data_IF_751077394108
#
_entry.id   IF_751077394108
#
_cell.length_a   1.000
_cell.length_b   1.000
_cell.length_c   1.000
_cell.angle_alpha   90.00
_cell.angle_beta   90.00
_cell.angle_gamma   90.00
#
_symmetry.space_group_name_H-M   'P 1'
#
loop_
_entity.id
_entity.type
_entity.pdbx_description
1 polymer ?
#
# COMPACT_ATOMS: atom_id res chain seq x y z
N UNK A 1 7.54 -18.77 10.77
CA UNK A 1 6.41 -18.63 9.29
C UNK A 1 7.04 -19.41 8.20
N UNK A 2 6.18 -19.90 7.69
CA UNK A 2 6.38 -20.91 6.87
C UNK A 2 6.20 -19.66 5.23
N UNK A 3 6.40 -19.91 4.19
CA UNK A 3 6.54 -18.97 3.01
C UNK A 3 5.15 -18.51 2.59
N UNK A 4 4.27 -20.14 3.39
CA UNK A 4 2.82 -20.25 2.68
C UNK A 4 2.17 -18.87 3.59
N UNK A 5 2.18 -19.04 4.89
CA UNK A 5 2.01 -17.73 5.80
C UNK A 5 2.23 -16.72 5.60
N UNK A 6 3.47 -16.33 5.18
CA UNK A 6 3.90 -14.79 4.84
C UNK A 6 3.12 -14.50 3.55
N UNK A 7 3.13 -15.10 2.81
CA UNK A 7 2.13 -14.49 1.26
C UNK A 7 0.79 -14.33 1.75
N UNK A 8 -0.02 -14.90 2.55
CA UNK A 8 -1.23 -15.13 3.21
C UNK A 8 -1.03 -13.47 4.38
N UNK A 9 -0.20 -13.88 4.89
CA UNK A 9 0.23 -12.26 5.23
C UNK A 9 0.44 -10.95 4.32
N UNK A 10 0.72 -10.86 3.42
CA UNK A 10 1.23 -9.75 2.76
C UNK A 10 0.01 -9.63 1.81
N UNK A 11 -0.83 -10.76 1.25
CA UNK A 11 -2.29 -10.53 1.18
C UNK A 11 -3.18 -10.01 1.43
N UNK A 12 -3.52 -10.05 3.18
CA UNK A 12 -4.36 -9.58 3.63
C UNK A 12 -4.09 -8.39 4.04
N UNK A 13 -2.67 -8.01 4.43
CA UNK A 13 -2.13 -6.36 4.76
C UNK A 13 -2.82 -5.17 3.33
N UNK A 14 -2.22 -5.79 2.15
CA UNK A 14 -2.91 -5.26 0.59
C UNK A 14 -4.34 -5.25 1.03
N UNK A 15 -5.03 -6.23 1.09
CA UNK A 15 -6.63 -6.15 1.26
C UNK A 15 -6.99 -5.26 2.39
N UNK A 16 -6.51 -4.86 3.53
CA UNK A 16 -6.85 -4.14 4.50
C UNK A 16 -6.68 -3.08 4.09
N UNK A 17 -5.59 -2.61 3.64
CA UNK A 17 -5.02 -1.11 2.75
C UNK A 17 -6.02 -0.53 2.00
N UNK A 18 -6.41 -1.35 1.00
CA UNK A 18 -7.35 -1.23 0.12
C UNK A 18 -8.81 -0.96 1.12
N UNK A 19 -9.30 -1.72 1.39
CA UNK A 19 -10.50 -1.36 2.28
C UNK A 19 -10.31 -0.18 3.20
N UNK A 20 -9.05 0.15 3.72
CA UNK A 20 -9.17 1.41 4.49
C UNK A 20 -9.19 2.51 3.54
N UNK A 21 -8.56 2.30 2.40
CA UNK A 21 -8.78 3.93 1.55
C UNK A 21 -9.90 4.05 1.31
N UNK A 22 -10.72 2.41 0.89
CA UNK A 22 -12.40 2.87 0.40
C UNK A 22 -13.24 3.52 1.42
N UNK A 23 -13.14 2.86 2.44
CA UNK A 23 -13.88 3.42 4.03
C UNK A 23 -13.91 4.80 4.18
N UNK A 24 -12.37 5.39 4.02
CA UNK A 24 -12.28 6.92 4.24
C UNK A 24 -12.03 7.59 2.99
N UNK A 25 -13.31 6.87 1.77
CA UNK A 25 -13.26 8.05 0.64
C UNK A 25 -12.07 7.97 -0.12
N UNK A 26 -10.92 7.82 0.08
CA UNK A 26 -9.82 7.93 -0.78
C UNK A 26 -9.70 7.72 -2.29
N UNK A 27 -9.40 8.89 -3.00
CA UNK A 27 -9.57 8.53 -4.30
C UNK A 27 -8.22 8.13 -4.71
N UNK A 28 -8.44 7.06 -6.08
CA UNK A 28 -6.78 6.54 -6.44
C UNK A 28 -6.32 7.91 -7.36
N UNK A 29 -6.70 8.90 -7.41
CA UNK A 29 -5.98 10.14 -8.45
C UNK A 29 -5.38 10.96 -7.37
N UNK A 30 -6.26 11.16 -5.67
CA UNK A 30 -5.62 12.05 -4.97
C UNK A 30 -4.24 11.41 -4.15
N UNK A 31 -4.73 10.10 -4.44
CA UNK A 31 -3.64 9.19 -3.60
C UNK A 31 -2.22 9.34 -4.60
N UNK A 32 -2.00 8.99 -5.97
CA UNK A 32 -1.19 9.12 -6.81
C UNK A 32 -0.34 10.57 -6.92
N UNK A 33 -1.17 11.97 -6.78
CA UNK A 33 -1.07 13.42 -6.33
C UNK A 33 -0.05 13.40 -5.16
N UNK A 34 -0.36 12.82 -3.97
CA UNK A 34 0.11 12.80 -2.97
C UNK A 34 1.99 11.54 -3.45
N UNK A 35 1.74 10.84 -3.62
CA UNK A 35 3.51 10.54 -4.06
C UNK A 35 3.70 10.67 -5.33
N UNK A 36 3.64 11.99 -6.18
CA UNK A 36 3.98 12.36 -7.77
C UNK A 36 4.25 11.26 -8.80
N UNK A 37 2.80 10.79 -8.61
CA UNK A 37 2.46 9.02 -9.74
C UNK A 37 1.23 9.14 -10.07
N UNK A 38 1.42 8.18 -11.09
CA UNK A 38 0.29 7.90 -12.12
C UNK A 38 -1.00 6.97 -11.33
N UNK A 39 -1.81 7.08 -11.91
CA UNK A 39 -3.26 6.27 -11.38
C UNK A 39 -2.64 4.41 -11.19
N UNK A 40 -2.08 4.52 -12.56
CA UNK A 40 -1.81 2.83 -12.62
C UNK A 40 -0.50 2.77 -12.30
N UNK A 41 0.95 3.32 -12.11
CA UNK A 41 1.89 3.15 -10.91
C UNK A 41 1.50 2.85 -9.42
N UNK A 42 0.26 3.81 -9.23
CA UNK A 42 -0.49 3.37 -7.32
C UNK A 42 -0.88 2.30 -7.40
N UNK A 43 -1.77 2.06 -8.75
CA UNK A 43 -2.67 0.25 -8.62
C UNK A 43 -1.16 -0.68 -8.51
N UNK A 44 -0.16 -0.67 -9.22
CA UNK A 44 0.70 -1.59 -9.15
C UNK A 44 1.23 -1.68 -7.76
N UNK A 45 1.14 -1.02 -7.10
CA UNK A 45 1.81 -0.21 -5.77
C UNK A 45 1.07 -0.91 -5.04
N UNK A 46 0.00 -0.82 -4.89
CA UNK A 46 -1.01 -1.04 -3.91
C UNK A 46 -1.44 -3.14 -4.14
N UNK A 47 -1.10 -3.56 -4.91
CA UNK A 47 -1.39 -4.42 -5.77
C UNK A 47 0.63 -5.44 -5.30
N UNK A 48 1.44 -4.81 -5.27
CA UNK A 48 2.65 -5.14 -4.19
C UNK A 48 3.22 -5.83 -5.41
N UNK A 49 3.07 -5.22 -6.89
CA UNK A 49 4.14 -5.34 -8.09
C UNK A 49 5.35 -4.29 -8.11
N UNK A 50 4.93 -3.27 -7.31
CA UNK A 50 6.14 -2.29 -7.30
C UNK A 50 6.72 -3.14 -5.78
N UNK A 51 8.48 -2.83 -6.35
CA UNK A 51 9.08 -3.27 -4.80
C UNK A 51 10.24 -1.94 -5.02
N UNK A 52 10.76 -2.55 -3.91
CA UNK A 52 12.37 -1.66 -3.54
C UNK A 52 12.22 -0.25 -3.30
N UNK A 53 13.25 0.45 -2.87
CA UNK A 53 13.48 1.82 -1.59
C UNK A 53 12.13 2.51 -1.67
N UNK A 54 12.00 2.74 -3.29
CA UNK A 54 11.21 3.90 -3.91
C UNK A 54 9.75 3.54 -3.92
N UNK A 55 9.67 2.41 -3.67
CA UNK A 55 8.10 1.78 -3.45
C UNK A 55 7.96 1.89 -2.13
N UNK A 56 8.39 1.28 -1.10
CA UNK A 56 8.51 1.75 0.41
C UNK A 56 8.49 3.18 0.70
N UNK A 57 9.36 4.42 0.06
CA UNK A 57 8.98 5.70 0.64
C UNK A 57 7.75 6.39 0.19
N UNK A 58 7.38 5.55 -0.94
CA UNK A 58 6.02 6.23 -1.48
C UNK A 58 4.85 5.68 -0.46
N UNK A 59 5.17 4.33 -0.43
CA UNK A 59 3.86 3.60 1.01
C UNK A 59 4.00 4.49 2.28
N UNK A 60 5.13 4.41 2.73
CA UNK A 60 5.91 5.59 4.08
C UNK A 60 4.49 6.72 3.97
N UNK A 61 4.62 7.29 2.61
CA UNK A 61 4.11 8.41 2.48
C UNK A 61 2.94 7.91 2.34
N UNK A 62 2.14 7.36 1.87
CA UNK A 62 0.65 7.04 1.34
C UNK A 62 0.59 6.75 3.24
N UNK A 63 1.13 6.15 3.69
CA UNK A 63 0.44 5.44 5.46
C UNK A 63 0.25 6.83 6.37
N UNK A 64 1.45 8.02 6.01
CA UNK A 64 1.44 8.90 6.71
C UNK A 64 0.21 9.66 6.24
N UNK A 65 0.18 10.11 4.89
CA UNK A 65 -1.05 11.20 4.52
C UNK A 65 -2.38 10.59 4.80
N UNK A 66 -2.78 9.63 5.18
CA UNK A 66 -4.03 8.11 5.13
C UNK A 66 -4.08 8.54 6.91
N UNK A 67 -2.93 8.20 7.55
CA UNK A 67 -3.25 7.52 8.81
C UNK A 67 -3.42 6.08 9.40
N UNK A 68 -2.82 5.26 8.32
CA UNK A 68 -2.72 4.23 8.02
C UNK A 68 -1.68 3.70 8.96
N UNK A 69 -1.63 2.96 10.20
CA UNK A 69 -0.80 2.30 10.55
C UNK A 69 0.20 1.62 9.80
N UNK A 70 0.10 1.22 9.11
CA UNK A 70 0.79 -0.01 7.86
C UNK A 70 1.29 -1.20 8.60
N UNK A 71 0.47 -1.59 8.79
CA UNK A 71 0.42 -3.19 10.10
C UNK A 71 0.71 -4.51 8.81
N UNK A 72 1.03 -4.94 8.95
CA UNK A 72 1.92 -5.74 8.33
C UNK A 72 2.09 -5.81 6.76
N UNK A 73 2.16 -4.94 6.38
CA UNK A 73 2.69 -4.56 5.18
C UNK A 73 4.70 -4.03 5.12
N UNK A 74 4.90 -4.13 6.18
CA UNK A 74 6.40 -3.60 6.00
C UNK A 74 7.49 -4.54 7.28
N UNK A 75 6.42 -5.87 7.51
CA UNK A 75 7.01 -6.84 8.07
C UNK A 75 7.69 -7.60 7.12
N UNK A 76 8.83 -7.33 6.90
CA UNK A 76 9.67 -8.46 5.38
C UNK A 76 11.28 -7.83 5.79
#
# INVERSE_FOLDING_TARGET
MSVKEAVVTLRNARRNFSNYLEDNNYTREELANVIGTTKQYLSRLLNGNESGRAAQEKLRTLFKYTGYTGENWLQV
#
